data_IF_858808706450
#
_entry.id   IF_858808706450
#
_cell.length_a   1.000
_cell.length_b   1.000
_cell.length_c   1.000
_cell.angle_alpha   90.00
_cell.angle_beta   90.00
_cell.angle_gamma   90.00
#
_symmetry.space_group_name_H-M   'P 1'
#
loop_
_entity.id
_entity.type
_entity.pdbx_description
1 polymer ?
#
# COMPACT_ATOMS: atom_id res chain seq x y z
N UNK A 1 27.34 -22.55 32.51
CA UNK A 1 27.15 -22.18 31.72
C UNK A 1 26.37 -23.07 30.59
N UNK A 2 27.07 -24.30 30.79
CA UNK A 2 26.23 -25.23 29.76
C UNK A 2 24.72 -26.08 30.13
N UNK A 3 24.26 -25.60 31.04
CA UNK A 3 22.91 -26.46 31.96
C UNK A 3 21.93 -25.18 31.11
N UNK A 4 21.83 -24.18 30.84
CA UNK A 4 20.90 -23.02 30.61
C UNK A 4 20.86 -23.02 28.70
N UNK A 5 22.22 -23.69 28.02
CA UNK A 5 21.73 -23.95 26.70
C UNK A 5 21.19 -25.44 26.49
N UNK A 6 21.19 -26.52 27.32
CA UNK A 6 20.09 -27.21 27.06
C UNK A 6 18.21 -27.36 27.43
N UNK A 7 17.89 -25.93 28.05
CA UNK A 7 17.25 -25.39 28.43
C UNK A 7 16.14 -24.75 27.36
N UNK A 8 17.28 -23.84 26.49
CA UNK A 8 16.85 -23.41 25.24
C UNK A 8 16.69 -24.07 24.25
N UNK A 9 17.29 -25.61 24.28
CA UNK A 9 17.18 -26.29 23.26
C UNK A 9 15.62 -27.27 23.33
N UNK A 10 14.86 -27.33 24.03
CA UNK A 10 13.77 -28.03 24.60
C UNK A 10 12.87 -27.21 23.36
N UNK A 11 11.99 -28.24 23.10
CA UNK A 11 11.35 -27.79 22.17
C UNK A 11 9.77 -27.54 22.63
N UNK A 12 9.30 -27.43 23.93
CA UNK A 12 8.15 -26.85 24.70
C UNK A 12 8.36 -25.04 24.74
N UNK A 13 9.38 -24.65 24.96
CA UNK A 13 10.56 -23.12 25.25
C UNK A 13 10.45 -22.80 23.93
N UNK A 14 10.87 -23.30 22.77
CA UNK A 14 11.16 -22.83 21.19
C UNK A 14 9.74 -22.42 21.29
N UNK A 15 8.18 -23.50 21.57
CA UNK A 15 6.81 -22.78 21.10
C UNK A 15 6.41 -21.62 21.96
N UNK A 16 6.99 -21.79 23.40
CA UNK A 16 6.40 -20.50 24.27
C UNK A 16 6.95 -19.10 23.37
N UNK A 17 8.41 -19.39 23.10
CA UNK A 17 9.05 -18.36 23.11
C UNK A 17 8.46 -17.59 21.58
N UNK A 18 8.50 -18.30 20.74
CA UNK A 18 8.06 -18.21 19.20
C UNK A 18 6.32 -17.57 19.51
N UNK A 19 6.06 -18.13 20.31
CA UNK A 19 4.31 -17.99 20.54
C UNK A 19 4.24 -16.20 21.20
N UNK A 20 4.83 -16.43 21.97
CA UNK A 20 5.04 -15.06 22.48
C UNK A 20 5.82 -13.94 21.60
N UNK A 21 6.54 -13.96 20.61
CA UNK A 21 6.96 -13.01 20.19
C UNK A 21 5.96 -12.89 18.88
N UNK A 22 5.10 -13.56 18.29
CA UNK A 22 4.20 -13.34 17.48
C UNK A 22 2.81 -13.19 17.91
N UNK A 23 2.54 -13.72 19.36
CA UNK A 23 1.69 -12.41 19.97
C UNK A 23 1.79 -10.86 20.20
N UNK A 24 3.50 -10.95 20.44
CA UNK A 24 3.63 -9.65 20.28
C UNK A 24 3.55 -8.52 19.24
N UNK A 25 3.64 -9.48 18.52
CA UNK A 25 3.46 -9.47 16.86
C UNK A 25 2.05 -8.85 16.80
N UNK A 26 1.69 -9.79 16.86
CA UNK A 26 -0.10 -9.97 16.51
C UNK A 26 -0.69 -8.40 17.15
N UNK A 27 -0.50 -7.98 18.46
CA UNK A 27 -0.86 -6.81 19.29
C UNK A 27 -0.41 -5.36 18.82
N UNK A 28 1.21 -5.72 18.31
CA UNK A 28 1.60 -4.64 17.32
C UNK A 28 0.77 -4.68 16.23
N UNK A 29 0.64 -5.48 15.59
CA UNK A 29 -0.57 -5.40 14.12
C UNK A 29 -1.91 -4.51 14.36
N UNK A 30 -2.07 -5.24 15.75
CA UNK A 30 -3.56 -5.10 16.33
C UNK A 30 -5.08 -5.63 15.61
N UNK A 31 -4.28 -6.52 14.62
CA UNK A 31 -4.91 -7.81 13.80
C UNK A 31 -5.15 -9.03 14.38
N UNK A 32 -6.35 -9.28 15.75
CA UNK A 32 -6.83 -10.48 16.04
C UNK A 32 -6.93 -11.61 15.13
N UNK A 33 -7.29 -11.60 14.21
CA UNK A 33 -7.10 -12.68 12.82
C UNK A 33 -5.83 -13.20 12.52
N UNK A 34 -4.74 -12.38 13.14
CA UNK A 34 -3.58 -13.05 13.03
C UNK A 34 -3.51 -14.11 14.21
N UNK A 35 -4.30 -14.30 15.17
CA UNK A 35 -4.22 -15.37 16.10
C UNK A 35 -4.19 -16.62 15.79
N UNK A 36 -4.83 -16.75 14.90
CA UNK A 36 -5.16 -17.88 14.14
C UNK A 36 -3.42 -18.39 13.26
N UNK A 37 -2.79 -18.26 13.19
CA UNK A 37 -1.11 -18.61 13.58
C UNK A 37 -0.51 -18.93 14.56
N UNK A 38 -1.44 -19.30 15.57
CA UNK A 38 -0.69 -19.77 16.81
C UNK A 38 -1.12 -21.45 16.76
N UNK A 39 -2.03 -22.21 16.42
CA UNK A 39 -2.60 -23.45 15.91
C UNK A 39 -1.17 -23.57 14.61
N UNK A 40 -0.87 -22.99 13.50
CA UNK A 40 -0.02 -22.91 12.69
C UNK A 40 1.66 -23.43 13.46
N UNK A 41 2.04 -22.36 14.30
CA UNK A 41 3.34 -22.21 15.46
C UNK A 41 3.31 -23.59 16.66
N UNK A 42 2.11 -23.86 16.63
CA UNK A 42 2.11 -25.15 17.71
C UNK A 42 2.05 -26.53 16.75
N UNK A 43 1.85 -26.67 15.98
CA UNK A 43 1.45 -27.21 15.09
C UNK A 43 3.17 -28.16 14.26
N UNK A 44 3.68 -26.89 13.91
CA UNK A 44 5.39 -26.76 13.85
C UNK A 44 6.08 -27.04 14.51
N UNK A 45 6.26 -26.68 16.01
CA UNK A 45 7.07 -27.49 17.51
C UNK A 45 6.65 -28.94 17.88
N UNK A 46 5.49 -29.15 17.95
CA UNK A 46 4.39 -29.94 18.84
C UNK A 46 4.04 -31.36 18.01
N UNK A 47 3.26 -30.77 17.34
CA UNK A 47 1.75 -31.60 16.17
C UNK A 47 2.82 -32.20 15.38
N UNK A 48 3.36 -31.61 14.13
CA UNK A 48 4.23 -31.91 12.85
C UNK A 48 3.08 -32.92 11.78
N UNK A 49 1.95 -32.23 12.18
CA UNK A 49 0.60 -32.85 11.47
C UNK A 49 0.99 -32.48 10.07
N UNK A 50 1.12 -31.08 9.63
CA UNK A 50 1.51 -30.61 8.75
C UNK A 50 3.05 -29.72 8.76
N UNK A 51 3.42 -30.62 7.60
CA UNK A 51 4.91 -30.53 7.65
C UNK A 51 5.58 -28.84 7.18
N UNK A 52 5.45 -27.81 8.06
CA UNK A 52 5.49 -26.63 7.40
C UNK A 52 7.25 -25.95 6.83
N UNK A 53 8.25 -27.47 7.26
CA UNK A 53 9.38 -27.26 6.81
C UNK A 53 9.91 -27.82 4.72
N UNK A 54 9.04 -26.67 4.23
CA UNK A 54 8.54 -27.33 2.75
C UNK A 54 10.32 -26.54 2.18
N UNK A 55 10.64 -26.34 3.00
CA UNK A 55 12.39 -25.86 2.48
C UNK A 55 13.45 -27.03 2.83
N UNK A 56 12.59 -28.00 3.38
CA UNK A 56 14.30 -29.22 3.95
C UNK A 56 13.89 -30.05 3.02
N UNK A 57 14.94 -30.74 2.88
CA UNK A 57 14.88 -31.73 2.09
C UNK A 57 14.57 -33.34 2.81
N UNK A 58 13.77 -33.65 2.67
CA UNK A 58 12.94 -35.24 3.45
C UNK A 58 14.49 -36.59 2.86
N UNK A 59 14.49 -37.21 4.11
CA UNK A 59 14.93 -38.75 3.53
C UNK A 59 13.64 -39.56 3.38
N UNK A 60 12.30 -39.13 2.90
CA UNK A 60 11.30 -40.00 2.59
C UNK A 60 11.44 -40.16 1.36
N UNK A 61 11.23 -41.35 0.33
CA UNK A 61 10.93 -41.79 -1.24
C UNK A 61 10.53 -40.59 -2.03
N UNK A 62 11.70 -40.12 -3.08
CA UNK A 62 11.31 -39.50 -4.07
C UNK A 62 10.33 -38.75 -4.85
N UNK A 63 9.90 -37.32 -3.61
CA UNK A 63 9.11 -36.35 -3.88
C UNK A 63 10.14 -36.10 -5.75
N UNK A 64 8.78 -36.00 -6.25
CA UNK A 64 8.98 -35.26 -8.05
C UNK A 64 9.64 -33.90 -8.27
N UNK A 65 10.66 -33.70 -8.57
CA UNK A 65 11.77 -32.37 -8.47
C UNK A 65 10.71 -31.62 -9.10
N UNK A 66 9.07 -31.33 -9.30
CA UNK A 66 8.77 -30.42 -9.45
C UNK A 66 7.79 -29.90 -8.42
N UNK A 67 7.37 -30.99 -7.17
CA UNK A 67 6.96 -30.49 -5.98
C UNK A 67 7.83 -29.90 -5.15
N UNK A 68 8.89 -30.19 -5.06
CA UNK A 68 9.96 -29.33 -4.82
C UNK A 68 10.24 -27.77 -4.81
N UNK A 69 9.90 -27.71 -6.23
CA UNK A 69 10.04 -26.66 -7.23
C UNK A 69 8.66 -25.50 -6.68
N UNK A 70 7.75 -26.27 -6.71
CA UNK A 70 6.22 -25.98 -6.23
C UNK A 70 6.42 -25.32 -5.16
N UNK A 71 6.89 -26.05 -4.05
CA UNK A 71 6.98 -25.86 -2.22
C UNK A 71 8.04 -24.31 -2.42
N UNK A 72 9.21 -24.64 -3.09
CA UNK A 72 10.26 -23.08 -3.36
C UNK A 72 9.56 -22.00 -3.85
N UNK A 73 8.21 -22.11 -4.54
CA UNK A 73 8.00 -20.98 -5.14
C UNK A 73 6.88 -20.62 -4.41
N UNK A 74 6.12 -20.83 -4.20
CA UNK A 74 5.08 -21.02 -2.73
C UNK A 74 5.55 -19.92 -1.78
N UNK A 75 7.43 -20.52 -1.08
CA UNK A 75 7.96 -19.71 -0.21
C UNK A 75 8.30 -18.66 -0.28
N UNK A 76 8.92 -18.36 -1.46
CA UNK A 76 9.20 -17.44 -2.30
C UNK A 76 8.16 -16.33 -2.55
N UNK A 77 6.88 -16.51 -2.72
CA UNK A 77 6.16 -16.02 -2.74
C UNK A 77 4.83 -15.31 -1.47
N UNK A 78 5.29 -16.19 -0.44
CA UNK A 78 4.45 -15.74 0.83
C UNK A 78 5.79 -14.73 1.71
N UNK A 79 7.10 -15.51 1.61
CA UNK A 79 8.15 -14.19 1.89
C UNK A 79 8.13 -13.21 1.36
N UNK A 80 8.18 -12.74 0.30
CA UNK A 80 8.35 -11.59 -0.77
C UNK A 80 6.91 -11.05 -0.49
N UNK A 81 5.68 -11.04 -0.60
CA UNK A 81 4.67 -10.88 -0.10
C UNK A 81 5.01 -10.13 1.29
N UNK A 82 5.36 -11.19 3.04
CA UNK A 82 5.39 -10.77 4.16
C UNK A 82 6.13 -9.10 3.79
N UNK A 83 7.58 -9.55 3.14
CA UNK A 83 8.57 -8.29 2.98
C UNK A 83 8.04 -7.04 2.45
N UNK A 84 7.37 -7.19 1.11
CA UNK A 84 7.41 -6.01 0.06
C UNK A 84 5.56 -5.60 1.14
N UNK A 85 4.61 -5.84 2.35
CA UNK A 85 3.68 -5.47 2.68
C UNK A 85 4.42 -4.64 4.13
N UNK A 86 5.30 -5.53 4.75
CA UNK A 86 5.95 -4.38 6.39
C UNK A 86 6.72 -3.95 6.03
N UNK A 87 8.16 -4.39 5.08
CA UNK A 87 9.53 -4.11 5.20
C UNK A 87 9.66 -2.80 4.59
N UNK A 88 9.79 -3.37 2.63
CA UNK A 88 10.66 -2.47 1.63
C UNK A 88 9.70 -2.50 0.33
N UNK A 89 9.64 -1.90 -0.10
CA UNK A 89 8.56 -1.98 -1.60
C UNK A 89 9.80 -1.28 -2.65
N UNK A 90 9.86 -1.56 -3.77
CA UNK A 90 10.55 -1.36 -5.38
C UNK A 90 9.63 -0.35 -5.82
N UNK A 91 9.81 0.73 -6.39
CA UNK A 91 9.04 1.46 -6.78
C UNK A 91 10.16 1.60 -8.37
N UNK A 92 9.45 1.99 -9.34
CA UNK A 92 9.96 2.22 -10.69
C UNK A 92 9.42 4.01 -10.85
N UNK A 93 10.44 4.71 -10.79
CA UNK A 93 10.12 6.55 -11.55
C UNK A 93 9.51 6.46 -13.20
N UNK A 94 8.19 6.31 -13.61
CA UNK A 94 7.50 6.11 -14.39
C UNK A 94 7.66 7.88 -14.88
N UNK A 95 7.73 9.17 -14.33
CA UNK A 95 7.76 10.20 -14.83
C UNK A 95 8.61 10.92 -14.44
N UNK A 96 9.23 12.36 -15.27
CA UNK A 96 10.23 13.23 -14.66
C UNK A 96 10.38 14.19 -13.95
N UNK A 97 9.30 13.83 -13.13
CA UNK A 97 8.68 15.24 -12.16
C UNK A 97 9.48 15.51 -11.29
N UNK A 98 10.97 14.26 -10.77
CA UNK A 98 12.02 14.73 -9.84
C UNK A 98 13.27 14.44 -10.72
N UNK A 99 13.25 14.65 -12.48
CA UNK A 99 14.26 14.67 -12.97
C UNK A 99 15.65 15.67 -12.53
N UNK A 100 15.86 16.38 -11.92
CA UNK A 100 16.82 17.03 -11.12
C UNK A 100 17.21 16.36 -9.99
N UNK A 101 16.87 15.19 -9.37
CA UNK A 101 16.81 14.19 -8.31
C UNK A 101 17.07 12.66 -8.95
N UNK A 102 16.27 11.93 -9.54
CA UNK A 102 16.13 10.84 -10.16
C UNK A 102 15.40 11.04 -11.17
N UNK A 103 15.71 10.12 -12.58
CA UNK A 103 15.52 9.95 -13.22
C UNK A 103 14.34 9.13 -13.81
N UNK A 104 13.93 9.55 -14.82
CA UNK A 104 12.87 7.56 -15.46
C UNK A 104 13.56 6.71 -15.43
N UNK A 105 12.85 6.00 -15.57
CA UNK A 105 13.50 3.96 -15.11
C UNK A 105 14.32 4.14 -14.16
N UNK A 106 14.67 5.00 -13.22
CA UNK A 106 15.20 4.57 -11.96
C UNK A 106 14.33 3.46 -10.61
N UNK A 107 14.60 2.36 -9.94
CA UNK A 107 14.57 1.97 -8.87
C UNK A 107 14.77 2.42 -7.99
N UNK A 108 13.51 2.60 -6.67
CA UNK A 108 14.05 3.17 -5.16
C UNK A 108 13.25 2.35 -5.02
N UNK A 109 14.16 1.70 -3.55
CA UNK A 109 13.81 1.07 -2.67
C UNK A 109 13.31 1.77 -1.49
N UNK A 110 11.70 1.72 -1.14
CA UNK A 110 11.21 2.51 -0.18
C UNK A 110 10.72 1.63 1.29
N UNK A 111 11.57 2.38 2.16
CA UNK A 111 11.43 1.49 3.53
C UNK A 111 10.07 2.08 4.32
N UNK A 112 9.38 1.33 4.33
CA UNK A 112 8.34 0.94 4.86
C UNK A 112 8.13 1.20 6.73
N UNK A 113 9.05 0.81 6.97
CA UNK A 113 9.37 0.80 8.24
C UNK A 113 9.91 2.48 9.21
N UNK A 114 10.40 3.15 8.13
CA UNK A 114 10.75 4.47 8.30
C UNK A 114 9.93 5.35 9.13
N UNK A 115 8.54 5.07 7.82
CA UNK A 115 7.78 5.86 8.26
C UNK A 115 5.92 5.42 8.96
N UNK A 116 6.65 4.04 8.79
CA UNK A 116 5.20 2.92 9.52
C UNK A 116 4.30 2.39 8.70
N UNK A 117 4.67 1.00 8.71
CA UNK A 117 3.94 0.01 7.84
C UNK A 117 2.13 0.35 7.74
N UNK A 118 1.34 0.11 6.67
CA UNK A 118 0.15 -0.02 6.64
C UNK A 118 -0.43 -1.56 6.34
N UNK A 119 -1.30 -1.58 7.22
CA UNK A 119 -1.64 -3.34 7.37
C UNK A 119 -2.68 -3.32 6.12
N UNK A 120 -2.66 -4.73 5.30
CA UNK A 120 -3.37 -5.12 4.40
C UNK A 120 -4.77 -4.66 4.21
N UNK A 121 -5.48 -4.20 3.56
CA UNK A 121 -6.92 -3.77 3.71
C UNK A 121 -7.90 -5.08 2.69
N UNK A 122 -7.45 -5.68 1.90
CA UNK A 122 -7.78 -6.51 0.69
C UNK A 122 -6.14 -8.03 1.05
N UNK A 123 -6.83 -8.47 2.02
CA UNK A 123 -5.73 -9.50 2.13
C UNK A 123 -5.56 -10.77 0.88
N UNK A 124 -7.12 -11.03 0.58
CA UNK A 124 -7.73 -11.71 -0.48
C UNK A 124 -7.28 -10.99 -1.68
N UNK A 125 -6.05 -10.49 -2.15
CA UNK A 125 -5.62 -10.27 -3.28
C UNK A 125 -4.34 -11.09 -4.42
N UNK A 126 -4.76 -11.05 -5.93
CA UNK A 126 -3.33 -11.34 -6.21
C UNK A 126 -2.30 -10.57 -6.09
N UNK A 127 -1.15 -11.59 -5.38
CA UNK A 127 0.32 -10.82 -5.40
C UNK A 127 0.98 -9.76 -6.82
N UNK A 128 1.31 -8.79 -6.01
CA UNK A 128 2.01 -7.92 -7.10
C UNK A 128 0.85 -7.33 -8.46
N UNK A 129 -0.08 -7.38 -8.38
CA UNK A 129 -1.11 -6.68 -9.22
C UNK A 129 -1.84 -5.47 -8.23
N UNK A 130 -1.98 -4.51 -8.98
CA UNK A 130 -3.07 -3.61 -8.02
C UNK A 130 -3.93 -3.59 -9.10
N UNK A 131 -4.22 -3.34 -10.53
CA UNK A 131 -5.28 -3.17 -11.75
C UNK A 131 -4.77 -3.90 -12.57
N UNK A 132 -6.12 -4.45 -13.59
CA UNK A 132 -5.48 -5.17 -15.00
C UNK A 132 -5.78 -3.78 -15.78
N UNK A 133 -5.22 -3.40 -16.76
CA UNK A 133 -5.37 -2.10 -17.59
C UNK A 133 -6.49 -2.42 -18.17
N UNK A 134 -7.36 -1.78 -18.92
CA UNK A 134 -8.83 -1.63 -19.73
C UNK A 134 -10.07 -2.82 -19.39
N UNK A 135 -9.48 -3.28 -17.95
CA UNK A 135 -10.55 -4.53 -17.91
C UNK A 135 -11.42 -3.74 -16.73
N UNK A 136 -12.88 -4.36 -16.25
CA UNK A 136 -13.62 -4.34 -15.01
C UNK A 136 -13.23 -4.97 -13.99
N UNK A 137 -12.03 -6.22 -14.22
CA UNK A 137 -11.69 -7.06 -13.02
C UNK A 137 -11.08 -6.77 -12.40
N UNK A 138 -11.27 -6.85 -10.86
CA UNK A 138 -10.74 -6.29 -9.67
C UNK A 138 -9.79 -7.48 -9.45
N UNK A 139 -8.61 -7.26 -9.40
CA UNK A 139 -7.65 -8.42 -8.74
C UNK A 139 -7.65 -8.71 -7.15
N UNK A 140 -8.36 -8.50 -6.55
CA UNK A 140 -8.76 -8.56 -5.19
C UNK A 140 -10.20 -8.63 -4.78
N UNK A 141 -10.65 -9.33 -4.35
CA UNK A 141 -12.39 -9.87 -3.28
C UNK A 141 -12.13 -8.92 -2.53
N UNK A 142 -13.65 -8.23 -2.04
CA UNK A 142 -14.14 -7.40 -1.15
C UNK A 142 -14.82 -7.92 -0.13
N UNK A 143 -14.63 -9.54 -0.49
CA UNK A 143 -15.26 -10.76 0.70
C UNK A 143 -14.94 -9.94 1.76
N UNK A 144 -13.68 -9.86 2.29
CA UNK A 144 -12.78 -9.67 3.50
C UNK A 144 -11.92 -7.91 3.28
N UNK A 145 -12.72 -7.14 4.36
CA UNK A 145 -12.10 -5.68 4.08
C UNK A 145 -11.71 -5.65 5.55
N UNK A 146 -10.47 -5.31 5.57
CA UNK A 146 -10.00 -4.69 6.97
C UNK A 146 -9.89 -3.40 7.10
N UNK A 147 -10.04 -2.23 8.04
CA UNK A 147 -10.34 -0.90 8.43
C UNK A 147 -8.92 -0.40 7.80
N UNK A 148 -8.71 0.46 7.40
CA UNK A 148 -7.64 1.13 7.54
C UNK A 148 -6.26 1.40 8.47
N UNK A 149 -5.32 1.13 9.02
CA UNK A 149 -4.39 0.86 9.77
C UNK A 149 -3.27 1.34 9.88
N UNK A 150 -2.74 2.14 9.89
CA UNK A 150 -1.13 2.36 9.99
C UNK A 150 -0.31 2.40 11.42
N UNK A 151 0.96 1.72 11.37
CA UNK A 151 1.45 0.85 12.51
C UNK A 151 2.33 2.05 12.71
N UNK A 152 2.96 1.94 13.49
CA UNK A 152 3.90 3.25 14.27
C UNK A 152 5.46 2.70 13.52
N UNK A 153 5.71 4.03 12.89
CA UNK A 153 6.80 4.53 12.07
C UNK A 153 8.36 4.57 13.55
N UNK A 154 9.57 4.13 13.00
CA UNK A 154 10.64 4.40 14.02
C UNK A 154 11.15 5.78 13.82
N UNK A 155 10.63 6.62 12.40
CA UNK A 155 11.14 7.58 12.03
C UNK A 155 9.85 8.61 12.30
N UNK A 156 10.36 10.07 12.10
CA UNK A 156 8.84 11.25 11.69
C UNK A 156 9.82 11.57 10.32
N UNK A 157 9.05 12.34 9.86
CA UNK A 157 9.21 13.05 8.63
C UNK A 157 10.37 13.97 8.44
N UNK A 158 10.92 13.95 7.51
CA UNK A 158 11.79 15.48 7.47
C UNK A 158 11.58 16.21 6.45
N UNK A 159 12.19 17.83 6.21
CA UNK A 159 12.16 18.45 5.21
C UNK A 159 13.23 17.31 4.17
N UNK A 160 13.14 17.74 2.83
CA UNK A 160 13.95 17.12 1.68
C UNK A 160 13.76 15.85 1.60
N UNK A 161 13.06 14.78 2.92
CA UNK A 161 12.53 13.46 2.60
C UNK A 161 12.21 13.41 0.79
N UNK A 162 12.64 11.94 0.26
CA UNK A 162 11.33 11.89 -0.51
C UNK A 162 10.97 10.60 0.14
N UNK A 163 9.58 10.94 -0.15
CA UNK A 163 8.41 9.98 0.14
C UNK A 163 7.93 9.80 -0.65
N UNK A 164 7.53 8.48 -0.74
CA UNK A 164 6.21 7.93 -0.94
C UNK A 164 4.86 7.89 -0.22
N UNK A 165 3.67 7.95 -0.88
CA UNK A 165 2.51 8.47 -0.89
C UNK A 165 1.16 7.94 -1.59
N UNK A 166 0.04 7.74 -1.05
CA UNK A 166 -1.14 7.42 -1.88
C UNK A 166 -1.74 8.88 -2.92
N UNK A 167 -1.72 8.71 -3.72
CA UNK A 167 -2.81 9.82 -4.35
C UNK A 167 -3.52 10.17 -3.69
N UNK A 168 -4.27 11.74 -3.23
CA UNK A 168 -5.15 11.89 -2.55
C UNK A 168 -6.51 11.74 -3.53
N UNK A 169 -6.43 12.06 -4.84
CA UNK A 169 -7.40 12.03 -5.52
C UNK A 169 -7.24 10.78 -6.42
N UNK A 170 -7.06 9.40 -6.20
CA UNK A 170 -7.07 8.34 -5.96
C UNK A 170 -7.91 7.21 -5.92
N UNK A 171 -8.73 7.75 -4.70
CA UNK A 171 -9.99 7.22 -4.22
C UNK A 171 -10.95 6.25 -5.55
N UNK A 172 -11.35 7.18 -6.31
CA UNK A 172 -12.27 7.03 -7.31
C UNK A 172 -11.57 7.09 -8.44
N UNK A 173 -12.04 6.20 -10.07
CA UNK A 173 -11.44 6.03 -10.94
C UNK A 173 -12.62 5.96 -12.34
N UNK A 174 -12.86 6.90 -13.28
CA UNK A 174 -13.22 6.32 -13.91
C UNK A 174 -12.26 5.88 -14.98
N UNK A 175 -12.48 4.27 -15.32
CA UNK A 175 -12.34 3.62 -15.87
C UNK A 175 -11.97 3.79 -17.70
N UNK A 176 -12.27 4.45 -18.23
CA UNK A 176 -12.06 4.74 -19.69
C UNK A 176 -11.72 6.14 -19.64
N UNK A 177 -10.80 6.75 -18.94
CA UNK A 177 -10.16 8.10 -18.71
C UNK A 177 -9.50 7.97 -17.22
N UNK A 178 -8.90 6.64 -17.28
CA UNK A 178 -7.89 6.44 -15.92
C UNK A 178 -6.72 7.54 -16.07
N UNK A 179 -6.28 8.01 -16.95
CA UNK A 179 -5.12 8.90 -16.58
C UNK A 179 -5.46 10.07 -16.18
N UNK A 180 -6.46 10.36 -15.23
CA UNK A 180 -7.17 11.77 -14.85
C UNK A 180 -7.82 11.40 -13.86
N UNK A 181 -7.51 12.13 -12.47
CA UNK A 181 -8.55 12.22 -11.64
C UNK A 181 -9.87 12.22 -11.53
N UNK A 182 -11.14 11.31 -11.01
CA UNK A 182 -12.41 11.60 -11.26
C UNK A 182 -12.92 13.13 -10.63
N UNK A 183 -12.17 13.92 -9.51
CA UNK A 183 -12.35 15.00 -9.64
C UNK A 183 -11.98 16.15 -10.21
N UNK A 184 -11.41 15.69 -10.64
CA UNK A 184 -10.36 16.70 -12.12
C UNK A 184 -11.72 16.80 -13.09
N UNK A 185 -12.05 15.59 -13.34
CA UNK A 185 -12.91 15.56 -14.83
C UNK A 185 -14.27 16.45 -14.48
N UNK A 186 -14.49 15.91 -13.16
CA UNK A 186 -16.07 16.70 -12.40
C UNK A 186 -15.36 18.05 -12.17
N UNK A 187 -14.45 18.79 -12.01
CA UNK A 187 -14.35 19.75 -11.82
C UNK A 187 -14.12 20.72 -13.60
N UNK A 188 -13.67 19.88 -14.24
CA UNK A 188 -13.99 20.62 -16.14
C UNK A 188 -15.48 20.48 -16.45
N UNK A 189 -16.02 19.78 -15.86
CA UNK A 189 -17.27 19.56 -16.15
C UNK A 189 -18.18 20.50 -15.75
N UNK A 190 -17.61 21.14 -14.66
CA UNK A 190 -18.23 22.06 -13.50
C UNK A 190 -18.26 23.17 -14.15
N UNK A 191 -16.81 23.64 -14.67
CA UNK A 191 -16.31 24.72 -15.01
C UNK A 191 -17.25 24.78 -16.61
N UNK A 192 -17.06 24.05 -17.22
CA UNK A 192 -17.65 24.20 -18.72
C UNK A 192 -19.22 24.57 -18.48
N UNK A 193 -19.71 23.74 -17.79
CA UNK A 193 -21.18 24.18 -17.96
C UNK A 193 -21.24 25.52 -17.19
N UNK A 194 -20.25 26.24 -16.09
CA UNK A 194 -20.75 27.68 -15.28
C UNK A 194 -20.36 28.49 -16.28
N UNK A 195 -19.41 28.11 -16.92
CA UNK A 195 -19.08 29.25 -18.81
C UNK A 195 -20.40 29.29 -19.85
N UNK A 196 -20.77 28.36 -20.07
CA UNK A 196 -21.80 27.78 -20.81
C UNK A 196 -22.77 29.05 -20.17
N UNK A 197 -23.34 28.76 -18.74
CA UNK A 197 -24.22 29.94 -18.14
C UNK A 197 -23.91 31.03 -17.96
N UNK A 198 -22.97 31.38 -18.22
CA UNK A 198 -22.72 32.74 -18.12
C UNK A 198 -22.27 33.51 -19.67
N UNK A 199 -21.96 32.52 -20.24
CA UNK A 199 -22.25 33.10 -21.72
C UNK A 199 -23.56 32.98 -22.14
N UNK A 200 -24.29 32.75 -21.84
CA UNK A 200 -25.69 32.56 -21.97
C UNK A 200 -26.54 33.89 -21.36
N UNK A 201 -25.72 34.94 -20.68
CA UNK A 201 -27.00 35.56 -19.95
C UNK A 201 -27.40 35.39 -18.33
N UNK A 202 -26.69 34.01 -18.27
CA UNK A 202 -27.43 33.47 -17.00
C UNK A 202 -26.59 34.10 -15.73
N UNK A 203 -27.61 34.20 -14.92
CA UNK A 203 -26.99 34.77 -13.55
C UNK A 203 -25.89 33.38 -13.17
N UNK A 204 -25.14 33.11 -12.77
CA UNK A 204 -23.72 31.76 -12.01
C UNK A 204 -24.87 31.60 -10.84
N UNK A 205 -24.56 30.49 -10.84
CA UNK A 205 -25.44 29.44 -9.77
C UNK A 205 -24.49 29.28 -8.55
N UNK A 206 -24.87 28.36 -7.70
CA UNK A 206 -23.78 27.73 -6.31
C UNK A 206 -22.78 26.63 -6.91
N UNK A 207 -21.33 26.86 -6.77
CA UNK A 207 -20.33 26.08 -7.21
C UNK A 207 -21.24 24.70 -7.12
N UNK A 208 -21.64 24.41 -5.53
CA UNK A 208 -22.06 22.95 -5.54
C UNK A 208 -23.09 22.54 -6.60
N UNK A 209 -23.85 23.76 -7.19
CA UNK A 209 -24.65 22.92 -8.37
C UNK A 209 -24.20 22.61 -9.76
N UNK A 210 -22.78 23.45 -9.82
CA UNK A 210 -22.22 22.72 -11.14
C UNK A 210 -21.64 21.49 -10.89
N UNK A 211 -21.20 21.63 -9.49
CA UNK A 211 -20.25 20.08 -9.17
C UNK A 211 -21.52 18.91 -9.04
N UNK A 212 -22.60 19.15 -8.51
CA UNK A 212 -23.61 18.09 -8.61
C UNK A 212 -23.94 17.60 -10.13
N UNK A 213 -23.95 18.61 -11.13
CA UNK A 213 -24.25 18.49 -12.37
C UNK A 213 -23.51 17.99 -13.22
N UNK A 214 -22.55 18.08 -13.01
CA UNK A 214 -20.97 17.83 -13.30
C UNK A 214 -20.83 16.28 -12.81
N UNK A 215 -21.11 15.89 -11.65
CA UNK A 215 -21.19 14.51 -11.06
C UNK A 215 -22.05 13.42 -12.12
N UNK A 216 -23.45 14.15 -11.89
CA UNK A 216 -24.38 13.11 -13.23
C UNK A 216 -23.97 12.69 -14.49
N UNK A 217 -23.31 14.10 -14.88
CA UNK A 217 -23.06 13.63 -16.29
C UNK A 217 -21.45 12.40 -16.52
N UNK A 218 -20.79 12.72 -15.58
CA UNK A 218 -19.79 11.85 -15.22
C UNK A 218 -20.00 10.47 -15.23
N UNK A 219 -21.38 10.52 -14.01
CA UNK A 219 -21.88 8.94 -13.56
C UNK A 219 -22.30 8.34 -14.75
N UNK A 220 -22.96 9.14 -15.85
CA UNK A 220 -23.82 8.67 -16.92
C UNK A 220 -22.74 8.28 -18.37
N UNK A 221 -21.62 8.98 -18.42
CA UNK A 221 -20.80 9.09 -19.50
C UNK A 221 -19.76 7.40 -19.12
N UNK A 222 -19.40 7.79 -17.75
CA UNK A 222 -18.31 6.64 -17.54
C UNK A 222 -18.26 5.79 -16.88
N UNK A 223 -18.00 4.64 -16.18
CA UNK A 223 -18.11 3.60 -15.31
C UNK A 223 -16.89 4.07 -14.23
N UNK A 224 -17.75 4.29 -13.46
CA UNK A 224 -16.99 4.62 -11.95
C UNK A 224 -17.10 3.75 -10.87
N UNK A 225 -15.84 4.11 -10.28
CA UNK A 225 -14.83 2.40 -9.37
C UNK A 225 -14.22 3.12 -8.30
N UNK A 226 -14.82 2.40 -7.28
CA UNK A 226 -13.94 3.07 -6.21
C UNK A 226 -12.91 2.01 -5.85
N UNK A 227 -11.69 2.22 -5.33
CA UNK A 227 -10.32 1.23 -4.77
C UNK A 227 -10.40 1.66 -3.11
N UNK A 228 -10.08 0.52 -2.59
CA UNK A 228 -9.32 0.53 -1.02
C UNK A 228 -8.02 1.29 -1.31
N UNK A 229 -7.88 2.32 -0.15
CA UNK A 229 -6.34 2.36 0.42
C UNK A 229 -5.10 2.21 -0.64
N UNK A 230 -4.77 0.61 -0.54
CA UNK A 230 -3.83 -0.78 -0.69
C UNK A 230 -4.03 -0.40 -2.10
N UNK A 231 -5.05 0.01 -2.66
CA UNK A 231 -4.77 -0.56 -4.33
C UNK A 231 -4.81 0.95 -5.05
N UNK A 232 -4.67 2.13 -4.52
CA UNK A 232 -4.38 3.25 -4.91
C UNK A 232 -3.40 3.68 -5.59
N UNK A 233 -2.71 4.60 -6.53
CA UNK A 233 -2.19 4.89 -7.14
C UNK A 233 -0.85 5.21 -6.05
N UNK A 234 0.40 5.51 -6.22
CA UNK A 234 1.52 6.05 -5.73
C UNK A 234 2.40 6.73 -6.34
N UNK A 235 2.88 7.94 -5.47
CA UNK A 235 3.02 9.02 -6.31
C UNK A 235 4.51 9.21 -4.92
N UNK A 236 5.64 9.51 -5.98
CA UNK A 236 7.16 10.20 -5.42
C UNK A 236 7.58 11.63 -5.00
N UNK A 237 7.25 12.08 -4.32
CA UNK A 237 7.57 13.58 -4.27
C UNK A 237 8.70 13.62 -2.80
N UNK A 238 9.57 14.85 -3.12
CA UNK A 238 10.10 15.34 -2.40
C UNK A 238 9.28 16.33 -0.93
N UNK A 239 9.31 15.98 -0.15
CA UNK A 239 8.59 16.69 1.15
C UNK A 239 9.30 17.99 1.60
N UNK A 240 8.98 18.91 1.00
CA UNK A 240 9.34 20.31 0.88
C UNK A 240 9.36 21.39 2.94
N UNK A 241 8.42 21.06 3.29
CA UNK A 241 7.33 21.34 4.37
C UNK A 241 6.62 20.69 5.04
N UNK A 242 7.00 20.76 6.29
CA UNK A 242 6.75 19.69 7.06
C UNK A 242 4.74 20.42 8.19
N UNK A 243 4.51 19.41 9.32
CA UNK A 243 3.12 19.83 9.86
C UNK A 243 3.97 21.35 10.35
N UNK A 244 3.86 22.28 11.17
CA UNK A 244 4.18 23.47 11.66
C UNK A 244 4.76 24.78 10.53
N UNK A 245 5.15 24.00 10.02
CA UNK A 245 6.04 25.12 8.79
C UNK A 245 5.14 26.20 8.00
N UNK A 246 5.26 27.09 7.45
CA UNK A 246 4.45 28.13 6.58
C UNK A 246 5.52 28.18 5.41
N UNK A 247 4.74 27.61 3.58
CA UNK A 247 5.42 27.41 2.94
C UNK A 247 5.05 28.99 2.16
N UNK A 248 5.87 29.54 1.42
CA UNK A 248 5.18 30.61 0.72
C UNK A 248 6.44 30.65 -0.88
N UNK A 249 5.43 30.73 -1.95
CA UNK A 249 6.19 30.95 -3.34
C UNK A 249 6.55 32.52 -3.22
N UNK A 250 7.79 33.23 -3.86
CA UNK A 250 7.88 34.21 -4.07
C UNK A 250 8.40 34.31 -5.16
N UNK A 251 8.13 35.14 -6.36
CA UNK A 251 9.05 35.02 -7.45
C UNK A 251 9.51 33.83 -7.80
N UNK A 252 9.07 32.43 -7.90
CA UNK A 252 9.35 31.35 -8.73
C UNK A 252 10.25 30.76 -7.39
N UNK A 253 11.10 31.62 -6.44
CA UNK A 253 11.38 30.73 -5.26
C UNK A 253 10.45 30.20 -3.80
N UNK A 254 10.96 29.19 -3.82
CA UNK A 254 10.52 28.70 -2.24
C UNK A 254 10.42 29.35 -0.79
N UNK A 255 9.93 29.71 -0.33
CA UNK A 255 10.31 30.25 1.76
C UNK A 255 9.89 29.29 2.20
N UNK A 256 10.43 28.70 3.64
CA UNK A 256 9.97 28.00 4.49
C UNK A 256 10.50 28.58 6.03
N UNK A 257 9.12 29.26 6.48
CA UNK A 257 9.17 29.93 7.57
C UNK A 257 10.32 31.28 7.28
N UNK A 258 9.67 32.27 6.20
CA UNK A 258 10.43 33.36 5.71
C UNK A 258 11.80 32.72 5.29
N UNK A 259 12.40 31.88 5.71
CA UNK A 259 13.71 31.47 5.22
C UNK A 259 14.10 30.96 4.00
N UNK A 260 14.61 31.39 2.69
CA UNK A 260 14.65 30.71 1.12
C UNK A 260 15.02 29.24 1.36
N UNK A 261 14.29 28.47 0.85
CA UNK A 261 14.50 26.97 1.03
C UNK A 261 15.08 26.26 -0.54
#
# INVERSE_FOLDING_TARGET
>A
MKKYFKFLKNKYFKVIFWSVVYILFVIWTGNWWLLLGLPVIFDYYITKKVNWTFWKKRNLEKKSKLIEWIDALVFAVIAATIIRSFFIEAYMIPTSSLEKSLLVGDYLFVSKVSYGPRMPMTPLAIPFTHTFQGSTFKPYSELIKAPYKRLKGLGKIKRNDIVVFNFPEGDTVALERSAESYYKIVRNYAWQIKQNDIQSGKQPKNENYYLSEARNIVKRNYTIVTRPVDKEDNYVKRCVAIAGDTLEMRKGFIYINGKKG
#
